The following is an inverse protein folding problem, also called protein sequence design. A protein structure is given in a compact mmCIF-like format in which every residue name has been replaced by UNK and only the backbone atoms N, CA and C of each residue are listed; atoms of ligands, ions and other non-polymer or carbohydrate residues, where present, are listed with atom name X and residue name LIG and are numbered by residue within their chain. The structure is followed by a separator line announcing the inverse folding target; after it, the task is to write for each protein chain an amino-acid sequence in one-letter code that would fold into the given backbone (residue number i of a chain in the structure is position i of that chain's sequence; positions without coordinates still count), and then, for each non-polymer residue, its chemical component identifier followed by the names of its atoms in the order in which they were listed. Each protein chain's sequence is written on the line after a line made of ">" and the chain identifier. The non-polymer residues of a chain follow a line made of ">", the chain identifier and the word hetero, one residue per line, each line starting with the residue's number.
data_IF_819353549595
#
_entry.id   IF_819353549595
#
_cell.length_a   1.000
_cell.length_b   1.000
_cell.length_c   1.000
_cell.angle_alpha   90.00
_cell.angle_beta   90.00
_cell.angle_gamma   90.00
#
_symmetry.space_group_name_H-M   'P 1'
#
loop_
_entity.id
_entity.type
_entity.pdbx_description
1 polymer ?
#
# COMPACT_ATOMS: atom_id res chain seq x y z
N UNK A 1 -7.31 -17.29 4.57
CA UNK A 1 -6.60 -16.98 3.44
C UNK A 1 -6.24 -17.80 2.43
N UNK A 2 -6.23 -19.11 2.70
CA UNK A 2 -5.87 -20.23 1.45
C UNK A 2 -6.94 -20.29 0.43
N UNK A 3 -8.48 -20.08 1.28
CA UNK A 3 -9.47 -20.11 0.58
C UNK A 3 -9.82 -19.42 -0.59
N UNK A 4 -8.90 -18.26 -0.55
CA UNK A 4 -9.61 -16.48 -0.95
C UNK A 4 -9.40 -16.48 -2.59
N UNK A 5 -10.11 -15.78 -3.31
CA UNK A 5 -9.53 -16.23 -4.94
C UNK A 5 -8.67 -15.11 -5.56
N UNK A 6 -7.46 -15.42 -5.59
CA UNK A 6 -6.50 -14.90 -5.91
C UNK A 6 -6.37 -14.23 -6.75
N UNK A 7 -6.27 -12.81 -7.68
CA UNK A 7 -5.55 -12.25 -8.78
C UNK A 7 -4.58 -11.61 -9.17
N UNK A 8 -4.01 -11.71 -10.12
CA UNK A 8 -2.21 -11.36 -10.27
C UNK A 8 -2.17 -10.19 -11.67
N UNK A 9 -3.55 -9.04 -12.01
CA UNK A 9 -3.04 -8.30 -12.93
C UNK A 9 -2.28 -7.31 -12.66
N UNK A 10 -1.76 -6.77 -11.27
CA UNK A 10 -0.84 -5.54 -11.53
C UNK A 10 0.59 -6.28 -11.47
N UNK A 11 0.26 -7.35 -11.11
CA UNK A 11 2.07 -8.14 -11.04
C UNK A 11 2.34 -8.66 -12.89
N UNK A 12 0.94 -8.91 -13.54
CA UNK A 12 0.67 -9.57 -15.02
C UNK A 12 1.26 -8.92 -15.78
N UNK A 13 0.73 -7.15 -15.73
CA UNK A 13 -0.16 -6.64 -17.23
C UNK A 13 1.09 -5.04 -16.78
N UNK A 14 2.20 -4.97 -15.80
CA UNK A 14 2.90 -3.91 -15.59
C UNK A 14 4.59 -4.76 -15.75
N UNK A 15 5.22 -3.46 -15.89
CA UNK A 15 6.74 -4.15 -16.31
C UNK A 15 7.71 -4.15 -14.81
N UNK A 16 7.97 -5.60 -14.23
CA UNK A 16 8.45 -6.05 -13.60
C UNK A 16 10.28 -5.81 -13.39
N UNK A 17 10.67 -5.54 -12.18
CA UNK A 17 11.80 -4.97 -12.00
C UNK A 17 12.67 -6.53 -12.03
N UNK A 18 13.35 -6.88 -13.22
CA UNK A 18 14.26 -8.19 -13.70
C UNK A 18 15.31 -8.49 -12.28
N UNK A 19 15.06 -7.50 -11.14
CA UNK A 19 16.30 -8.07 -10.17
C UNK A 19 15.18 -8.43 -8.83
N UNK A 20 15.86 -10.17 -8.31
CA UNK A 20 15.07 -10.20 -7.12
C UNK A 20 15.84 -10.11 -5.93
N UNK A 21 16.74 -8.97 -5.91
CA UNK A 21 17.79 -8.95 -4.76
C UNK A 21 16.83 -7.44 -3.88
N UNK A 22 16.97 -8.25 -2.45
CA UNK A 22 16.24 -7.39 -1.46
C UNK A 22 16.80 -5.71 -0.72
N UNK A 23 18.09 -5.71 -1.50
CA UNK A 23 18.38 -4.73 -0.92
C UNK A 23 18.32 -3.41 -1.57
N UNK A 24 18.21 -2.01 -0.97
CA UNK A 24 17.89 -0.80 -1.36
C UNK A 24 18.70 -0.44 -2.49
N UNK A 25 18.18 -0.05 -3.48
CA UNK A 25 18.78 0.44 -4.89
C UNK A 25 17.93 1.22 -5.63
N UNK A 26 18.35 2.07 -6.81
CA UNK A 26 17.34 2.22 -7.63
C UNK A 26 16.94 1.26 -8.85
N UNK A 27 15.60 0.95 -9.23
CA UNK A 27 14.94 0.29 -9.63
C UNK A 27 14.57 1.35 -10.78
N UNK A 28 14.89 0.81 -12.19
CA UNK A 28 14.62 1.50 -13.73
C UNK A 28 13.49 0.68 -14.18
N UNK A 29 12.59 1.51 -14.99
CA UNK A 29 11.69 0.74 -16.32
C UNK A 29 11.35 -0.31 -15.61
N UNK A 30 10.44 -0.18 -13.99
CA UNK A 30 9.46 -0.98 -13.79
C UNK A 30 8.76 -0.24 -12.59
N UNK A 31 7.52 -0.92 -12.15
CA UNK A 31 6.71 -0.32 -11.16
C UNK A 31 6.39 -1.20 -10.54
N UNK A 32 7.09 -2.71 -9.78
CA UNK A 32 7.24 -2.92 -9.02
C UNK A 32 8.35 -4.09 -8.83
N UNK A 33 9.12 -4.36 -7.62
CA UNK A 33 9.82 -5.50 -7.28
C UNK A 33 8.94 -6.88 -7.05
N UNK A 34 9.26 -7.86 -7.49
CA UNK A 34 8.98 -8.96 -6.57
C UNK A 34 9.44 -9.18 -5.15
N UNK A 35 8.99 -9.07 -4.01
CA UNK A 35 9.81 -9.38 -2.98
C UNK A 35 9.08 -9.98 -1.76
N UNK A 36 9.63 -10.62 -0.98
CA UNK A 36 9.12 -11.60 -0.23
C UNK A 36 9.11 -10.76 1.25
N UNK A 37 7.89 -11.14 2.09
CA UNK A 37 8.00 -11.02 3.32
C UNK A 37 8.83 -11.02 3.77
N UNK A 38 9.71 -10.44 5.16
CA UNK A 38 10.74 -11.30 5.97
C UNK A 38 9.98 -12.00 7.06
N UNK A 39 10.29 -13.33 6.98
CA UNK A 39 9.63 -14.18 8.63
C UNK A 39 10.01 -13.44 9.92
N UNK A 40 8.84 -13.25 10.81
CA UNK A 40 9.40 -12.67 12.12
C UNK A 40 9.25 -13.95 13.49
N UNK A 41 9.56 -13.48 14.31
CA UNK A 41 9.97 -14.10 15.32
C UNK A 41 8.47 -15.52 15.96
N UNK A 42 7.68 -14.43 16.22
CA UNK A 42 6.58 -14.48 16.80
C UNK A 42 5.58 -13.97 16.59
N UNK A 43 4.83 -14.42 15.29
CA UNK A 43 3.28 -13.55 14.76
C UNK A 43 2.37 -13.71 15.81
N UNK A 44 2.06 -12.87 16.61
CA UNK A 44 0.80 -12.78 17.33
C UNK A 44 -0.68 -11.77 16.97
N UNK A 45 -1.60 -12.48 16.31
CA UNK A 45 -2.38 -11.91 16.36
C UNK A 45 -3.47 -10.97 17.22
N UNK A 46 -2.85 -9.37 16.97
CA UNK A 46 -4.16 -8.84 18.10
C UNK A 46 -5.19 -8.42 17.68
N UNK A 47 -5.66 -8.19 16.50
CA UNK A 47 -6.70 -7.97 16.14
C UNK A 47 -7.08 -8.14 14.79
N UNK A 48 -8.20 -8.60 14.22
CA UNK A 48 -9.27 -8.55 12.75
C UNK A 48 -10.10 -7.82 12.58
N UNK A 49 -10.17 -6.21 11.97
CA UNK A 49 -11.26 -6.29 11.87
C UNK A 49 -12.50 -6.76 10.68
N UNK A 50 -13.67 -7.35 11.67
CA UNK A 50 -14.72 -8.43 10.90
C UNK A 50 -15.26 -8.26 9.25
N UNK A 51 -15.32 -6.63 9.11
CA UNK A 51 -16.04 -6.09 8.02
C UNK A 51 -15.11 -5.85 7.24
N UNK A 52 -13.59 -6.22 7.28
CA UNK A 52 -12.71 -5.67 5.97
C UNK A 52 -12.24 -7.45 6.00
N UNK A 53 -12.39 -8.55 6.46
CA UNK A 53 -12.61 -9.93 6.77
C UNK A 53 -13.54 -9.89 5.61
N UNK A 54 -14.83 -9.42 6.16
CA UNK A 54 -16.03 -9.37 5.16
C UNK A 54 -16.16 -9.61 3.70
N UNK A 55 -15.82 -7.75 3.12
CA UNK A 55 -14.90 -7.28 2.21
C UNK A 55 -13.96 -8.61 1.33
N UNK A 56 -13.72 -9.06 1.84
CA UNK A 56 -12.38 -10.52 1.26
C UNK A 56 -12.99 -11.69 1.07
N UNK A 57 -14.03 -12.03 1.51
CA UNK A 57 -14.70 -13.37 2.29
C UNK A 57 -13.86 -14.20 2.49
N UNK A 58 -13.26 -13.29 3.85
CA UNK A 58 -12.53 -14.08 4.59
C UNK A 58 -13.03 -14.49 6.08
N UNK A 59 -12.71 -15.58 6.64
CA UNK A 59 -13.33 -15.74 8.34
C UNK A 59 -12.65 -14.95 8.94
N UNK A 60 -13.26 -14.07 10.03
CA UNK A 60 -12.04 -13.23 11.02
C UNK A 60 -11.96 -14.19 12.17
N UNK A 61 -11.92 -15.43 12.33
CA UNK A 61 -11.78 -16.05 13.31
C UNK A 61 -9.93 -16.36 13.43
N UNK A 62 -9.38 -15.45 14.78
CA UNK A 62 -7.83 -15.61 15.08
C UNK A 62 -7.77 -17.43 15.41
N UNK A 63 -6.62 -17.64 13.96
CA UNK A 63 -5.87 -18.84 14.03
C UNK A 63 -4.67 -18.36 13.67
N UNK A 64 -3.74 -19.65 15.07
CA UNK A 64 -1.94 -19.47 14.61
C UNK A 64 -1.95 -19.32 12.44
N UNK A 65 -1.85 -19.91 11.94
CA UNK A 65 -2.51 -19.37 10.61
C UNK A 65 -2.29 -18.67 10.21
N UNK A 66 -3.54 -17.99 10.68
CA UNK A 66 -3.75 -16.52 10.18
C UNK A 66 -2.77 -15.51 10.22
N UNK A 67 -2.38 -15.82 11.89
CA UNK A 67 -1.20 -14.80 12.47
C UNK A 67 -0.13 -14.87 11.39
N UNK A 68 0.30 -15.91 10.79
CA UNK A 68 1.57 -16.58 10.18
C UNK A 68 1.05 -15.71 9.11
N UNK A 69 0.16 -15.11 8.25
CA UNK A 69 -0.04 -15.30 6.76
C UNK A 69 -0.15 -14.01 7.16
N UNK A 70 -0.63 -13.24 7.81
CA UNK A 70 -0.91 -11.56 8.37
C UNK A 70 0.31 -10.96 8.89
N UNK A 71 1.12 -12.20 9.44
CA UNK A 71 2.01 -11.47 9.82
C UNK A 71 3.37 -11.39 8.96
N UNK A 72 3.16 -11.82 8.03
CA UNK A 72 4.50 -12.27 7.07
C UNK A 72 5.02 -13.65 6.60
N UNK A 73 4.67 -14.40 7.70
CA UNK A 73 5.92 -15.84 8.00
C UNK A 73 5.05 -16.87 6.66
N UNK A 74 3.89 -16.42 6.32
CA UNK A 74 3.83 -17.97 5.16
C UNK A 74 2.64 -17.18 4.10
N UNK A 75 3.48 -17.59 3.44
CA UNK A 75 2.31 -16.96 1.75
C UNK A 75 1.70 -18.12 1.14
N UNK A 76 0.51 -17.95 1.18
CA UNK A 76 -0.64 -19.09 0.28
C UNK A 76 -0.60 -18.92 -1.14
N UNK A 77 -1.26 -20.33 -1.79
CA UNK A 77 -1.18 -20.18 -3.00
C UNK A 77 -1.67 -19.23 -3.39
N UNK A 78 -1.69 -18.52 -5.17
CA UNK A 78 -2.36 -17.40 -5.07
C UNK A 78 -1.59 -15.92 -5.25
N UNK A 79 -1.13 -16.17 -3.96
CA UNK A 79 -0.29 -14.73 -3.51
C UNK A 79 1.00 -14.54 -4.55
N UNK A 80 1.13 -13.21 -5.17
CA UNK A 80 2.15 -13.22 -5.67
C UNK A 80 3.38 -11.54 -5.30
N UNK A 81 3.70 -12.26 -3.98
CA UNK A 81 4.20 -11.18 -3.38
C UNK A 81 5.19 -9.70 -4.06
N UNK A 82 4.79 -8.41 -3.97
CA UNK A 82 5.51 -7.63 -4.27
C UNK A 82 5.40 -6.04 -3.58
N UNK A 83 6.38 -5.43 -4.10
CA UNK A 83 6.97 -3.90 -3.61
C UNK A 83 6.81 -3.08 -4.35
N UNK A 84 6.04 -1.68 -4.52
CA UNK A 84 6.24 -0.71 -5.42
C UNK A 84 6.83 0.19 -5.51
N UNK A 85 7.32 0.34 -6.78
CA UNK A 85 8.14 1.08 -7.11
C UNK A 85 7.62 2.91 -7.33
N UNK A 86 7.96 4.12 -6.85
CA UNK A 86 7.58 5.28 -7.14
C UNK A 86 8.67 6.19 -6.84
N UNK A 87 7.84 7.61 -7.10
CA UNK A 87 8.78 8.31 -6.67
C UNK A 87 7.72 9.56 -5.49
N UNK A 88 8.58 11.00 -5.39
CA UNK A 88 7.37 12.14 -4.99
C UNK A 88 7.95 13.14 -4.54
N UNK A 89 7.15 14.18 -4.83
CA UNK A 89 7.87 15.65 -4.18
C UNK A 89 7.48 15.25 -2.66
N UNK A 90 8.93 15.86 -1.46
CA UNK A 90 8.37 15.64 -0.41
C UNK A 90 8.69 17.17 0.45
N UNK A 91 7.51 17.54 1.14
CA UNK A 91 7.85 19.06 1.42
C UNK A 91 7.95 20.09 0.03
N UNK A 92 7.97 19.74 -1.13
CA UNK A 92 7.89 20.58 -1.91
C UNK A 92 9.10 20.60 -3.13
N UNK A 93 9.67 19.50 -2.48
CA UNK A 93 11.15 19.17 -3.26
C UNK A 93 11.11 17.46 -3.67
N UNK A 94 11.48 17.58 -5.18
CA UNK A 94 11.74 15.93 -5.47
C UNK A 94 12.53 15.44 -4.90
N UNK A 95 12.48 13.99 -4.54
CA UNK A 95 13.27 13.19 -3.69
C UNK A 95 13.53 11.88 -4.39
N UNK A 96 12.95 12.27 -5.93
CA UNK A 96 13.92 10.92 -6.60
C UNK A 96 12.98 9.75 -5.95
N UNK A 97 13.84 8.45 -6.11
CA UNK A 97 12.91 7.13 -6.05
C UNK A 97 12.22 7.08 -5.06
N UNK A 98 11.45 6.95 -4.65
CA UNK A 98 10.56 6.39 -3.00
C UNK A 98 10.57 4.93 -3.50
N UNK A 99 8.98 4.31 -3.26
CA UNK A 99 8.91 2.96 -3.33
C UNK A 99 8.28 2.95 -2.30
N UNK A 100 7.58 1.56 -1.97
CA UNK A 100 6.69 0.62 -0.76
C UNK A 100 8.75 0.34 0.05
N UNK A 101 8.97 1.30 1.08
CA UNK A 101 10.55 0.23 1.82
C UNK A 101 9.79 0.21 2.60
N UNK A 102 8.52 -0.21 3.19
CA UNK A 102 8.22 -1.43 4.53
C UNK A 102 7.11 -1.83 4.54
N UNK A 103 6.74 -1.62 3.33
CA UNK A 103 5.03 -2.29 2.36
C UNK A 103 5.53 -3.38 1.48
N UNK A 104 4.53 -4.28 1.94
CA UNK A 104 4.89 -5.47 0.84
C UNK A 104 3.38 -5.99 0.34
N UNK A 105 3.13 -5.86 -0.81
CA UNK A 105 1.42 -6.36 -1.56
C UNK A 105 1.98 -7.66 -1.39
N UNK A 106 0.64 -8.75 -1.08
CA UNK A 106 0.67 -9.95 -1.07
C UNK A 106 0.25 -10.78 -2.22
N UNK A 107 -0.87 -9.85 -2.35
CA UNK A 107 -1.70 -10.19 -3.72
C UNK A 107 -2.80 -9.63 -3.98
N UNK A 108 -3.68 -9.74 -5.09
CA UNK A 108 -5.17 -9.07 -4.89
C UNK A 108 -5.85 -10.51 -4.96
N UNK A 109 -7.19 -9.97 -3.80
CA UNK A 109 -7.81 -11.38 -3.67
C UNK A 109 -9.51 -10.31 -4.51
N UNK A 110 -10.02 -11.11 -5.40
CA UNK A 110 -11.57 -10.81 -5.72
C UNK A 110 -12.17 -11.08 -4.46
N UNK A 111 -12.64 -10.22 -4.33
CA UNK A 111 -13.54 -10.11 -3.05
C UNK A 111 -15.13 -10.61 -2.86
N UNK A 112 -16.17 -10.02 -2.59
CA UNK A 112 -17.16 -9.71 -2.37
C UNK A 112 -17.69 -8.85 -3.80
N UNK A 113 -18.81 -9.39 -4.42
CA UNK A 113 -19.68 -8.76 -5.41
C UNK A 113 -18.32 -8.38 -7.06
N UNK A 114 -17.54 -9.42 -7.09
CA UNK A 114 -16.36 -9.77 -7.83
C UNK A 114 -15.53 -8.47 -7.25
N UNK A 115 -15.07 -7.56 -6.59
CA UNK A 115 -14.59 -6.16 -6.53
C UNK A 115 -13.04 -7.07 -6.13
N UNK A 116 -12.15 -6.39 -6.68
CA UNK A 116 -10.93 -6.64 -6.23
C UNK A 116 -10.23 -5.88 -5.72
N UNK A 117 -9.37 -6.25 -4.29
CA UNK A 117 -8.61 -5.27 -3.17
C UNK A 117 -6.79 -6.22 -3.60
N UNK A 118 -6.20 -5.36 -3.28
CA UNK A 118 -4.99 -5.40 -2.93
C UNK A 118 -5.26 -5.40 -1.32
N UNK A 119 -4.32 -7.01 -0.90
CA UNK A 119 -3.81 -6.85 0.42
C UNK A 119 -2.40 -6.50 0.85
N UNK A 120 -1.98 -5.83 1.46
CA UNK A 120 -0.55 -5.11 2.00
C UNK A 120 -0.15 -5.14 3.23
N UNK A 121 1.28 -5.96 3.74
CA UNK A 121 1.19 -5.51 4.85
C UNK A 121 2.17 -4.62 5.15
N UNK A 122 2.11 -3.62 6.31
CA UNK A 122 3.42 -2.49 6.66
C UNK A 122 3.93 -3.17 7.47
N UNK A 123 5.57 -2.76 7.69
CA UNK A 123 6.34 -4.05 8.74
C UNK A 123 6.72 -5.12 8.26
N UNK A 124 6.54 -5.51 6.88
CA UNK A 124 6.59 -6.71 6.74
C UNK A 124 8.03 -6.78 6.63
N UNK A 125 9.20 -6.01 6.59
CA UNK A 125 10.87 -6.14 6.35
C UNK A 125 11.22 -5.38 4.88
N UNK A 126 12.46 -5.20 4.67
CA UNK A 126 13.24 -4.21 3.98
C UNK A 126 13.34 -5.15 2.19
N UNK A 127 13.27 -4.34 1.68
CA UNK A 127 12.53 -4.17 -0.01
C UNK A 127 13.57 -3.71 -1.08
N UNK A 128 13.98 -3.59 -1.65
CA UNK A 128 14.56 -2.65 -2.68
C UNK A 128 14.52 -0.84 -2.90
N UNK A 129 13.15 -0.36 -1.83
CA UNK A 129 12.90 0.75 -1.85
C UNK A 129 13.18 1.29 -0.40
N UNK A 130 13.58 0.31 0.77
CA UNK A 130 13.71 0.92 1.96
C UNK A 130 14.49 2.24 2.49
N UNK A 131 15.30 2.33 1.05
CA UNK A 131 16.35 3.09 1.86
C UNK A 131 17.10 2.97 2.73
N UNK A 132 17.54 3.64 3.68
CA UNK A 132 18.68 3.59 4.99
C UNK A 132 17.19 3.10 5.96
N UNK A 133 15.86 2.81 6.10
CA UNK A 133 15.57 2.17 6.63
C UNK A 133 15.84 0.73 6.99
N UNK A 134 14.68 -0.12 8.07
CA UNK A 134 14.91 -1.38 8.24
C UNK A 134 13.51 -2.14 7.58
N UNK A 135 13.16 -1.72 7.28
CA UNK A 135 12.07 -1.79 6.69
C UNK A 135 10.57 -2.46 7.94
N UNK A 136 10.60 -2.39 8.85
CA UNK A 136 10.12 -2.38 10.15
C UNK A 136 8.61 -1.65 10.55
N UNK A 137 8.05 -1.65 11.08
CA UNK A 137 6.43 -0.99 11.71
C UNK A 137 6.95 -1.20 13.14
N UNK A 138 6.31 -0.43 13.93
CA UNK A 138 6.16 -0.42 15.48
C UNK A 138 4.61 -0.33 15.88
N UNK A 139 4.40 -1.05 17.11
CA UNK A 139 3.06 -1.42 17.52
C UNK A 139 2.14 -0.13 17.65
N UNK A 140 2.81 0.99 18.16
CA UNK A 140 2.32 2.36 17.99
C UNK A 140 1.78 3.21 16.71
N UNK A 141 2.30 2.95 15.94
CA UNK A 141 2.46 3.61 14.56
C UNK A 141 1.04 2.84 14.13
N UNK A 142 1.47 1.31 14.18
CA UNK A 142 0.31 0.30 13.39
C UNK A 142 -1.10 0.42 13.59
N UNK A 143 -1.34 0.66 15.38
CA UNK A 143 -2.29 1.30 16.02
C UNK A 143 -3.29 2.32 15.66
N UNK A 144 -1.89 3.59 15.72
CA UNK A 144 -2.71 4.73 14.94
C UNK A 144 -3.41 4.44 13.41
N UNK A 145 -2.42 3.65 12.62
CA UNK A 145 -3.21 3.21 11.72
C UNK A 145 -4.80 2.67 11.20
N UNK A 146 -4.45 1.52 12.03
CA UNK A 146 -5.58 0.55 12.00
C UNK A 146 -6.46 1.66 12.53
N UNK A 147 -6.64 1.98 13.53
CA UNK A 147 -7.74 2.93 14.38
C UNK A 147 -8.14 4.59 13.09
N UNK A 148 -7.26 4.64 12.62
CA UNK A 148 -7.99 5.79 11.84
C UNK A 148 -8.17 5.46 10.45
N UNK A 149 -7.72 4.52 10.25
CA UNK A 149 -8.14 3.71 8.68
C UNK A 149 -9.79 3.53 8.78
N UNK A 150 -9.93 2.81 10.10
CA UNK A 150 -11.17 2.03 10.05
C UNK A 150 -12.47 4.10 10.35
N UNK A 151 -11.48 4.62 11.36
CA UNK A 151 -12.29 5.43 11.91
C UNK A 151 -12.78 6.80 11.07
N UNK A 152 -12.20 6.82 9.36
CA UNK A 152 -11.88 7.63 8.67
C UNK A 152 -13.20 6.79 7.62
N UNK A 153 -13.22 5.16 7.21
CA UNK A 153 -14.67 4.55 6.93
C UNK A 153 -15.85 4.96 7.59
N UNK A 154 -15.92 4.97 8.49
CA UNK A 154 -17.23 5.02 9.37
C UNK A 154 -17.74 6.51 9.50
N UNK A 155 -16.48 7.28 10.00
CA UNK A 155 -17.13 8.77 9.34
C UNK A 155 -17.52 9.19 7.53
N UNK A 156 -17.50 8.13 6.99
CA UNK A 156 -17.96 8.14 5.79
C UNK A 156 -16.97 8.88 4.34
N UNK A 157 -15.49 9.04 5.18
CA UNK A 157 -14.32 9.44 4.43
C UNK A 157 -13.50 8.51 3.50
N UNK A 158 -13.42 8.73 1.93
CA UNK A 158 -12.98 7.59 1.56
C UNK A 158 -11.22 7.62 2.14
N UNK A 159 -11.19 6.11 2.26
CA UNK A 159 -9.80 5.98 3.10
C UNK A 159 -9.40 4.43 2.48
N UNK A 160 -8.58 3.78 2.27
CA UNK A 160 -7.64 2.65 2.55
C UNK A 160 -7.90 2.36 3.66
N UNK A 161 -8.81 0.44 4.15
CA UNK A 161 -9.17 -0.02 5.36
C UNK A 161 -7.80 -0.70 6.02
N UNK A 162 -7.84 -1.01 7.11
CA UNK A 162 -6.63 -2.15 7.94
C UNK A 162 -7.93 -3.44 7.98
N UNK A 163 -7.48 -4.19 7.56
CA UNK A 163 -7.85 -5.90 7.92
C UNK A 163 -7.39 -6.47 9.39
N UNK A 164 -5.71 -5.97 9.94
CA UNK A 164 -5.15 -6.81 10.68
C UNK A 164 -4.43 -6.06 11.22
N UNK A 165 -4.23 -6.60 12.87
CA UNK A 165 -2.69 -5.81 12.98
C UNK A 165 -2.03 -6.96 13.97
N UNK A 166 -0.53 -7.50 14.03
CA UNK A 166 -0.24 -8.48 14.15
C UNK A 166 1.45 -8.36 15.11
N UNK A 167 1.68 -8.66 16.21
CA UNK A 167 2.79 -8.20 17.05
C UNK A 167 4.17 -9.62 16.42
N UNK A 168 5.13 -9.00 16.44
CA UNK A 168 6.15 -9.68 15.55
C UNK A 168 7.02 -10.58 16.38
N UNK A 169 7.22 -10.25 17.93
CA UNK A 169 8.01 -10.46 18.30
C UNK A 169 9.41 -10.36 18.73
N UNK A 170 9.50 -9.07 17.51
CA UNK A 170 10.71 -8.24 18.02
C UNK A 170 10.71 -7.05 18.06
N UNK A 171 12.01 -6.40 19.06
CA UNK A 171 12.16 -5.26 19.38
C UNK A 171 12.44 -4.50 18.01
N UNK A 172 12.04 -3.13 17.83
CA UNK A 172 12.27 -2.30 16.74
C UNK A 172 13.00 -1.04 17.61
N UNK A 173 13.95 -0.01 17.10
CA UNK A 173 14.48 0.65 17.47
C UNK A 173 13.39 1.97 16.88
N UNK A 174 13.27 2.75 17.99
CA UNK A 174 12.57 4.38 16.68
C UNK A 174 12.75 5.57 17.86
N UNK A 175 13.34 6.06 17.20
CA UNK A 175 13.17 8.20 17.90
C UNK A 175 11.85 8.45 17.47
N UNK A 176 11.01 8.35 18.63
CA UNK A 176 9.48 9.01 18.35
C UNK A 176 9.40 10.29 17.83
N UNK A 177 10.29 11.14 18.71
CA UNK A 177 9.99 12.21 18.84
C UNK A 177 11.20 13.31 17.79
N UNK A 178 11.98 12.47 17.25
CA UNK A 178 13.12 12.35 16.13
C UNK A 178 14.23 13.67 16.77
N UNK A 179 14.26 13.28 18.47
CA UNK A 179 14.78 14.30 19.56
C UNK A 179 16.52 13.61 19.89
N UNK A 180 17.08 12.17 19.03
CA UNK A 180 17.99 11.79 18.91
C UNK A 180 18.29 10.56 20.55
N UNK A 181 17.11 10.56 20.89
CA UNK A 181 17.00 9.98 21.90
C UNK A 181 15.91 8.18 21.66
N UNK A 182 16.94 7.42 20.77
CA UNK A 182 15.87 6.18 20.39
C UNK A 182 15.88 5.00 21.39
N UNK A 183 14.41 4.45 21.57
CA UNK A 183 14.02 3.87 22.31
C UNK A 183 13.57 2.33 21.42
N UNK A 184 13.82 1.09 22.22
CA UNK A 184 12.74 -0.26 21.65
C UNK A 184 11.60 -0.08 21.73
N UNK A 185 10.90 -0.11 20.88
CA UNK A 185 9.13 -0.48 20.96
C UNK A 185 9.21 -1.64 20.03
N UNK A 186 7.67 -2.33 20.68
CA UNK A 186 7.81 -3.76 19.88
C UNK A 186 6.96 -4.03 18.61
N UNK A 187 7.90 -4.64 17.26
CA UNK A 187 7.54 -4.89 16.91
C UNK A 187 5.91 -5.50 16.30
N UNK A 188 5.79 -4.12 15.20
CA UNK A 188 4.19 -4.99 14.74
C UNK A 188 4.13 -5.01 12.70
N UNK A 189 3.09 -5.55 12.68
CA UNK A 189 2.31 -5.50 10.97
C UNK A 189 1.34 -5.21 10.92
N UNK A 190 0.75 -4.05 10.20
CA UNK A 190 -0.72 -3.70 9.97
C UNK A 190 -0.91 -4.42 8.40
N UNK A 191 -1.80 -4.94 8.57
CA UNK A 191 -2.44 -5.64 6.73
C UNK A 191 -3.62 -4.53 6.17
N UNK A 192 -3.15 -3.44 5.41
CA UNK A 192 -3.70 -2.98 5.07
C UNK A 192 -4.76 -3.75 3.87
N UNK A 193 -5.90 -2.86 3.04
CA UNK A 193 -6.71 -3.37 2.13
C UNK A 193 -7.41 -1.90 1.56
N UNK A 194 -7.02 -2.34 -0.04
CA UNK A 194 -7.30 -0.82 -0.95
C UNK A 194 -7.65 -1.27 -2.39
N UNK A 195 -8.51 -0.78 -2.96
CA UNK A 195 -8.86 -1.27 -4.53
C UNK A 195 -7.58 -1.32 -5.20
N UNK A 196 -6.60 -0.15 -4.65
CA UNK A 196 -5.18 -0.08 -5.62
C UNK A 196 -4.25 1.02 -4.14
N UNK A 197 -2.99 0.87 -3.76
CA UNK A 197 -2.24 1.57 -3.51
C UNK A 197 -1.22 2.54 -3.96
N UNK A 198 -1.88 2.54 -5.53
CA UNK A 198 -1.42 3.52 -6.59
C UNK A 198 -1.98 5.01 -6.16
N UNK A 199 -0.64 5.84 -6.08
CA UNK A 199 -0.14 7.23 -5.63
C UNK A 199 -0.02 7.79 -6.93
N UNK A 200 0.34 9.68 -6.91
CA UNK A 200 0.87 10.75 -8.15
C UNK A 200 2.04 10.14 -8.12
N UNK A 201 2.66 9.70 -7.31
CA UNK A 201 4.09 9.14 -7.23
C UNK A 201 4.67 8.13 -8.28
N UNK A 202 3.76 7.12 -8.35
CA UNK A 202 3.82 6.17 -9.77
C UNK A 202 3.72 6.92 -10.71
N UNK A 203 2.97 7.86 -11.46
CA UNK A 203 3.26 8.46 -12.61
C UNK A 203 4.52 9.49 -12.65
N UNK A 204 4.98 10.25 -11.52
CA UNK A 204 5.88 11.32 -11.28
C UNK A 204 6.94 10.39 -11.95
N UNK A 205 7.58 9.18 -11.00
CA UNK A 205 9.06 8.62 -11.32
C UNK A 205 9.28 8.42 -12.45
N UNK A 206 8.61 7.54 -13.36
CA UNK A 206 8.85 7.44 -14.66
C UNK A 206 8.86 8.46 -15.40
N UNK A 207 8.26 9.25 -15.76
CA UNK A 207 8.15 11.64 -16.64
C UNK A 207 9.27 11.71 -16.12
N UNK A 208 9.56 12.08 -14.68
CA UNK A 208 11.14 11.99 -14.16
C UNK A 208 11.78 11.94 -14.79
N UNK A 209 11.80 10.34 -15.42
CA UNK A 209 13.14 10.06 -15.96
C UNK A 209 12.64 9.52 -17.83
N UNK A 210 11.86 9.95 -18.31
CA UNK A 210 11.44 10.11 -19.72
C UNK A 210 11.42 8.69 -20.12
N UNK A 211 10.42 7.99 -19.27
CA UNK A 211 10.05 6.46 -19.06
C UNK A 211 8.67 6.86 -19.36
N UNK A 212 8.67 7.09 -20.83
CA UNK A 212 7.33 7.22 -21.80
C UNK A 212 6.71 5.71 -22.01
N UNK A 213 7.12 4.60 -21.87
CA UNK A 213 6.93 3.05 -21.99
C UNK A 213 5.81 3.04 -20.96
N UNK A 214 6.87 2.80 -19.39
CA UNK A 214 6.10 2.84 -18.74
C UNK A 214 5.32 3.42 -17.83
N UNK A 215 5.26 4.43 -18.42
CA UNK A 215 4.45 5.60 -18.61
C UNK A 215 2.97 5.20 -18.72
N UNK A 216 2.54 4.81 -19.87
CA UNK A 216 1.39 4.70 -20.82
C UNK A 216 1.25 3.33 -20.30
N UNK A 217 2.13 2.02 -20.04
CA UNK A 217 1.71 1.21 -19.55
C UNK A 217 1.00 1.24 -18.29
N UNK A 218 1.10 1.77 -17.40
CA UNK A 218 0.83 2.43 -15.78
C UNK A 218 -0.74 3.01 -15.73
N UNK A 219 -0.93 4.11 -17.37
CA UNK A 219 -1.63 5.02 -17.61
C UNK A 219 -3.07 4.12 -17.93
N UNK A 220 -2.90 3.38 -18.89
CA UNK A 220 -3.47 2.42 -19.02
C UNK A 220 -4.19 1.53 -18.75
N UNK A 221 -2.95 0.83 -17.70
CA UNK A 221 -3.74 -0.31 -16.44
C UNK A 221 -4.77 0.68 -15.94
N UNK A 222 -4.03 1.79 -15.25
CA UNK A 222 -4.79 2.13 -14.36
C UNK A 222 -6.54 2.81 -14.46
N UNK A 223 -6.51 3.25 -16.23
CA UNK A 223 -7.71 3.28 -16.60
C UNK A 223 -8.34 2.17 -16.95
N UNK A 224 -8.04 1.16 -17.64
CA UNK A 224 -9.18 0.52 -17.96
C UNK A 224 -9.64 -0.46 -16.58
N UNK A 225 -8.53 -0.53 -15.46
CA UNK A 225 -9.36 -1.04 -14.24
C UNK A 225 -10.16 -0.35 -13.57
N UNK A 226 -9.90 1.17 -12.96
CA UNK A 226 -10.60 2.06 -12.09
C UNK A 226 -10.93 2.97 -13.02
N UNK A 227 -10.89 3.71 -13.87
CA UNK A 227 -11.54 4.32 -14.98
C UNK A 227 -12.09 4.33 -16.30
N UNK A 228 -13.02 2.95 -16.38
CA UNK A 228 -12.75 2.51 -17.95
C UNK A 228 -13.78 3.17 -18.99
N UNK A 229 -14.59 4.29 -17.87
CA UNK A 229 -15.07 5.52 -19.04
C UNK A 229 -14.13 5.80 -19.80
N UNK A 230 -12.95 6.27 -19.53
CA UNK A 230 -12.11 6.49 -20.45
C UNK A 230 -11.55 6.06 -21.06
N UNK A 231 -11.51 5.01 -21.01
CA UNK A 231 -11.01 3.92 -22.12
C UNK A 231 -11.81 3.72 -23.34
N UNK A 232 -11.86 3.99 -24.57
CA UNK A 232 -12.96 3.54 -25.87
C UNK A 232 -11.28 2.64 -26.91
N UNK A 233 -11.37 1.47 -26.59
CA UNK A 233 -10.22 0.34 -27.74
C UNK A 233 -8.81 1.05 -27.26
N UNK A 234 -8.41 1.94 -28.45
CA UNK A 234 -6.82 1.59 -28.09
C UNK A 234 -6.70 3.55 -27.58
N UNK A 235 -7.90 4.16 -27.63
CA UNK A 235 -7.88 5.39 -27.50
C UNK A 235 -7.81 6.04 -25.61
N UNK A 236 -7.37 6.72 -24.91
CA UNK A 236 -7.10 7.06 -23.57
C UNK A 236 -7.63 8.66 -23.48
N UNK A 237 -9.11 8.46 -22.72
CA UNK A 237 -8.92 10.47 -22.33
C UNK A 237 -8.46 10.47 -20.95
N UNK A 238 -7.04 10.71 -21.18
CA UNK A 238 -6.49 11.39 -20.14
C UNK A 238 -6.11 12.46 -19.89
N UNK A 239 -7.21 13.42 -20.24
CA UNK A 239 -7.51 15.05 -19.67
C UNK A 239 -8.59 14.59 -19.17
N UNK A 240 -9.55 13.73 -19.32
CA UNK A 240 -10.94 13.16 -18.22
C UNK A 240 -10.44 12.36 -17.36
N UNK A 241 -9.50 11.35 -17.26
CA UNK A 241 -8.52 11.15 -16.11
C UNK A 241 -8.67 11.76 -15.13
N UNK A 242 -7.56 13.10 -15.41
CA UNK A 242 -6.79 13.98 -14.87
C UNK A 242 -7.78 14.92 -14.01
N UNK A 243 -9.30 15.15 -14.85
CA UNK A 243 -10.24 15.75 -14.60
C UNK A 243 -10.90 15.01 -13.36
N UNK A 244 -11.17 14.00 -13.43
CA UNK A 244 -12.07 12.89 -12.60
C UNK A 244 -10.79 12.84 -11.37
N UNK A 245 -9.65 12.77 -11.19
CA UNK A 245 -8.74 12.16 -10.48
C UNK A 245 -8.74 14.11 -9.31
N UNK A 246 -8.84 14.69 -10.32
CA UNK A 246 -8.89 16.54 -9.61
C UNK A 246 -10.00 16.53 -8.77
N UNK A 247 -11.16 15.92 -9.29
CA UNK A 247 -12.35 15.96 -8.58
C UNK A 247 -12.71 15.06 -7.65
N UNK A 248 -12.34 13.85 -7.50
CA UNK A 248 -12.12 12.97 -6.17
C UNK A 248 -11.65 13.42 -4.90
N UNK A 249 -10.01 14.18 -5.11
CA UNK A 249 -8.84 14.61 -4.47
C UNK A 249 -9.56 15.83 -3.68
N UNK A 250 -10.32 16.34 -4.75
CA UNK A 250 -10.91 17.67 -3.98
C UNK A 250 -12.20 17.41 -3.19
N UNK A 251 -13.05 16.13 -3.49
CA UNK A 251 -13.94 15.52 -2.47
C UNK A 251 -13.41 15.08 -1.44
N UNK A 252 -12.00 13.94 -0.99
CA UNK A 252 -11.52 14.00 -0.20
C UNK A 252 -10.96 14.96 1.12
N UNK A 253 -10.60 15.75 0.40
CA UNK A 253 -9.73 16.55 1.04
C UNK A 253 -10.94 17.67 1.82
N UNK A 254 -12.36 17.71 1.22
CA UNK A 254 -13.89 18.22 1.55
C UNK A 254 -13.86 17.70 2.86
N UNK A 255 -13.14 16.11 2.39
CA UNK A 255 -13.96 15.03 3.61
C UNK A 255 -13.68 15.56 5.18
N UNK A 256 -11.68 15.43 4.75
CA UNK A 256 -11.01 16.06 5.43
C UNK A 256 -11.44 17.23 6.65
N UNK A 257 -12.06 18.61 6.13
CA UNK A 257 -11.81 19.65 6.37
C UNK A 257 -13.65 19.01 6.88
N UNK A 258 -14.16 18.32 6.97
CA UNK A 258 -15.65 18.13 7.41
C UNK A 258 -15.61 17.23 8.70
N UNK A 259 -14.37 16.58 8.63
CA UNK A 259 -14.32 15.70 10.07
C UNK A 259 -13.00 16.81 11.12
N UNK A 260 -12.18 18.05 10.64
CA UNK A 260 -11.48 18.38 11.46
C UNK A 260 -9.80 17.66 11.09
N UNK A 261 -10.14 16.49 9.99
CA UNK A 261 -8.59 15.95 9.85
C UNK A 261 -7.95 16.50 9.48
N UNK A 262 -6.68 16.25 10.13
CA UNK A 262 -5.01 16.69 9.93
C UNK A 262 -4.09 15.62 8.69
N UNK A 263 -4.01 15.32 7.81
CA UNK A 263 -2.95 14.36 7.36
C UNK A 263 -1.51 14.81 7.81
N UNK A 264 -1.11 15.84 7.92
CA UNK A 264 0.09 15.88 8.52
C UNK A 264 1.20 15.84 7.26
N UNK A 265 1.20 15.22 6.24
CA UNK A 265 2.31 14.92 5.20
C UNK A 265 1.74 14.65 3.94
N UNK A 266 1.10 15.89 3.12
CA UNK A 266 0.71 15.67 1.97
C UNK A 266 1.46 15.70 0.82
N UNK A 267 2.75 14.28 1.25
CA UNK A 267 3.43 14.57 -0.70
C UNK A 267 2.67 13.96 -1.19
N UNK A 268 2.99 14.02 -2.86
CA UNK A 268 2.56 13.44 -4.36
C UNK A 268 2.87 11.88 -3.76
N UNK A 269 3.91 11.60 -3.14
CA UNK A 269 3.72 9.69 -2.75
C UNK A 269 2.87 9.78 -1.78
N UNK A 270 1.89 10.19 -0.70
CA UNK A 270 0.92 9.97 -0.26
C UNK A 270 -0.26 10.17 -1.01
N UNK A 271 -0.25 10.60 -1.86
CA UNK A 271 -1.78 11.01 -2.57
C UNK A 271 -2.51 10.02 -3.58
N UNK A 272 -3.31 9.50 -2.97
CA UNK A 272 -4.08 8.16 -3.61
C UNK A 272 -4.71 8.43 -4.92
N UNK A 273 -3.63 7.43 -5.92
CA UNK A 273 -4.69 8.25 -7.65
C UNK A 273 -5.99 7.87 -7.61
N UNK A 274 -7.01 7.32 -6.68
CA UNK A 274 -8.22 7.34 -6.90
C UNK A 274 -8.84 7.92 -5.59
N UNK A 275 -7.86 8.74 -5.00
CA UNK A 275 -8.84 9.80 -4.12
C UNK A 275 -9.40 9.12 -2.26
N UNK A 276 -8.38 7.83 -2.31
CA UNK A 276 -8.73 7.75 -0.49
C UNK A 276 -7.34 7.95 0.25
N UNK A 277 -7.88 8.53 1.53
CA UNK A 277 -6.64 8.78 2.50
C UNK A 277 -6.22 7.60 2.71
N UNK A 278 -4.69 7.56 2.94
CA UNK A 278 -3.84 6.65 2.64
C UNK A 278 -2.73 7.23 3.51
N UNK A 279 -1.85 6.15 4.09
CA UNK A 279 -0.31 6.48 5.29
C UNK A 279 -0.58 7.34 5.90
N UNK A 280 -1.49 6.98 6.88
CA UNK A 280 -2.09 7.21 8.25
C UNK A 280 -0.42 7.08 8.98
N UNK A 281 0.17 8.76 9.66
CA UNK A 281 1.45 8.53 10.37
C UNK A 281 1.80 8.71 11.59
#
# INVERSE_FOLDING_TARGET
>A
MDALRYTDRFVRDLPADPSVEPRPRQVMRACFSHTLPTLVRKPELLVVVPEVAELLGLDPTPTPELAEVLGGNRIVPGMKPYAACYGGHQFGTWAGQLGDGRAITLGEVVGRDDEVWEVQLKGAGPTPYSRRADGRAVLRSSVRELVCSEAMHHLGVPTTRALSLVLTGESVQRDMFYDGHPANEPGAVVCRVAPSFLRFGNFELPASRDDLDTLRKLVRFTLERFYPRYVSGDQLDVVGFFAEVAQRTAWMVTEWMRVGFVHGVMNTDNMSILGLTIDYG
#
